data_IF_366493327244
#
_entry.id   IF_366493327244
#
_cell.length_a   1.000
_cell.length_b   1.000
_cell.length_c   1.000
_cell.angle_alpha   90.00
_cell.angle_beta   90.00
_cell.angle_gamma   90.00
#
_symmetry.space_group_name_H-M   'P 1'
#
loop_
_entity.id
_entity.type
_entity.pdbx_description
1 polymer ?
#
# COMPACT_ATOMS: atom_id res chain seq x y z
N UNK A 1 1.10 -27.51 -16.95
CA UNK A 1 1.34 -26.73 -16.05
C UNK A 1 2.88 -26.75 -15.77
N UNK A 2 3.68 -25.71 -16.34
CA UNK A 2 5.19 -25.43 -16.55
C UNK A 2 5.03 -25.36 -14.60
N UNK A 3 5.65 -25.60 -13.91
CA UNK A 3 6.34 -25.21 -12.29
C UNK A 3 7.08 -23.72 -13.16
N UNK A 4 6.87 -22.52 -12.24
CA UNK A 4 8.17 -21.57 -12.38
C UNK A 4 9.27 -22.04 -12.45
N UNK A 5 10.18 -21.43 -12.79
CA UNK A 5 11.68 -21.27 -13.08
C UNK A 5 12.54 -21.05 -11.73
N UNK A 6 13.39 -21.85 -10.96
CA UNK A 6 13.91 -20.94 -9.91
C UNK A 6 14.01 -19.65 -9.70
N UNK A 7 14.73 -19.65 -10.66
CA UNK A 7 15.47 -17.86 -10.81
C UNK A 7 14.05 -16.67 -10.71
N UNK A 8 12.91 -16.89 -11.30
CA UNK A 8 11.87 -16.55 -11.24
C UNK A 8 11.17 -16.01 -9.69
N UNK A 9 11.12 -17.32 -9.59
CA UNK A 9 10.70 -17.38 -7.96
C UNK A 9 12.01 -16.23 -7.08
N UNK A 10 12.83 -16.45 -6.58
CA UNK A 10 13.93 -16.33 -6.40
C UNK A 10 13.64 -14.40 -6.24
N UNK A 11 13.74 -14.19 -7.41
CA UNK A 11 13.49 -12.51 -8.10
C UNK A 11 12.27 -11.81 -7.40
N UNK A 12 11.25 -12.88 -7.75
CA UNK A 12 9.78 -12.66 -6.89
C UNK A 12 9.93 -12.67 -5.57
N UNK A 13 10.53 -13.30 -5.13
CA UNK A 13 10.55 -13.34 -3.35
C UNK A 13 11.12 -11.76 -2.95
N UNK A 14 12.53 -11.53 -4.19
CA UNK A 14 13.09 -10.57 -3.63
C UNK A 14 12.70 -8.74 -3.71
N UNK A 15 11.90 -8.60 -5.25
CA UNK A 15 10.84 -7.78 -5.27
C UNK A 15 9.80 -8.01 -4.41
N UNK A 16 9.05 -8.64 -3.59
CA UNK A 16 8.15 -8.48 -2.87
C UNK A 16 9.01 -7.90 -1.54
N UNK A 17 9.90 -8.72 -1.51
CA UNK A 17 10.36 -8.20 0.26
C UNK A 17 10.47 -6.26 0.19
N UNK A 18 11.22 -5.69 -0.95
CA UNK A 18 11.51 -4.30 -1.31
C UNK A 18 10.27 -3.95 -1.27
N UNK A 19 9.38 -4.36 -1.84
CA UNK A 19 7.72 -3.22 -2.03
C UNK A 19 7.06 -3.63 -0.51
N UNK A 20 7.11 -4.59 -0.39
CA UNK A 20 7.08 -4.94 1.04
C UNK A 20 7.65 -3.54 2.10
N UNK A 21 8.78 -3.32 2.17
CA UNK A 21 9.43 -2.63 2.76
C UNK A 21 8.91 -1.42 2.70
N UNK A 22 8.82 -0.84 1.11
CA UNK A 22 8.25 0.29 1.39
C UNK A 22 6.43 0.72 1.47
N UNK A 23 5.68 -0.17 1.37
CA UNK A 23 4.93 -0.22 2.11
C UNK A 23 4.45 0.14 3.32
N UNK A 24 5.35 -0.66 4.25
CA UNK A 24 5.37 0.06 5.54
C UNK A 24 6.37 0.99 5.92
N UNK A 25 6.65 1.40 5.01
CA UNK A 25 7.33 3.28 5.21
C UNK A 25 6.39 4.39 5.36
N UNK A 26 5.27 3.60 4.60
CA UNK A 26 3.88 4.98 3.28
C UNK A 26 3.44 5.14 5.14
N UNK A 27 2.51 6.54 5.12
CA UNK A 27 2.01 6.72 6.07
C UNK A 27 0.48 5.72 6.06
N UNK A 28 -0.23 5.62 7.30
CA UNK A 28 -1.20 4.50 7.30
C UNK A 28 -2.77 4.56 6.59
N UNK A 29 -2.61 6.13 5.82
CA UNK A 29 -4.15 6.45 5.12
C UNK A 29 -3.48 5.98 3.97
N UNK A 30 -2.01 5.98 3.03
CA UNK A 30 -2.14 5.49 2.13
C UNK A 30 -2.22 4.09 1.77
N UNK A 31 -1.51 3.43 2.34
CA UNK A 31 -1.78 1.90 2.74
C UNK A 31 -2.97 1.35 2.40
N UNK A 32 -4.08 2.47 3.52
CA UNK A 32 -5.68 1.72 3.36
C UNK A 32 -6.59 2.69 2.44
N UNK A 33 -5.98 3.22 1.03
CA UNK A 33 -6.60 4.64 0.44
C UNK A 33 -7.87 3.83 -0.10
N UNK A 34 -7.71 2.53 -0.75
CA UNK A 34 -8.53 1.82 -1.53
C UNK A 34 -9.72 1.21 -0.16
N UNK A 35 -8.91 0.74 0.68
CA UNK A 35 -10.44 0.76 1.98
C UNK A 35 -11.07 1.98 1.81
N UNK A 36 -10.51 3.25 2.31
CA UNK A 36 -10.97 4.21 2.94
C UNK A 36 -11.82 4.90 1.21
N UNK A 37 -11.87 4.51 0.59
CA UNK A 37 -12.65 4.88 -0.60
C UNK A 37 -13.90 4.53 -0.93
N UNK A 38 -13.90 2.80 -0.47
CA UNK A 38 -14.94 2.20 -1.13
C UNK A 38 -16.12 2.50 0.53
N UNK A 39 -15.29 2.87 1.64
CA UNK A 39 -16.38 3.01 2.46
C UNK A 39 -17.03 4.35 2.29
N UNK A 40 -15.99 5.86 1.84
CA UNK A 40 -16.74 6.70 1.77
C UNK A 40 -17.50 6.38 0.43
N UNK A 41 -17.25 5.96 -0.54
CA UNK A 41 -18.28 5.26 -1.53
C UNK A 41 -20.07 5.05 -1.32
N UNK A 42 -19.60 4.04 0.20
CA UNK A 42 -20.80 3.66 0.68
C UNK A 42 -21.45 4.59 1.31
N UNK A 43 -20.75 5.34 1.92
CA UNK A 43 -21.26 6.71 2.53
C UNK A 43 -22.25 7.74 1.65
N UNK A 44 -21.49 8.07 0.95
CA UNK A 44 -21.91 8.70 -0.12
C UNK A 44 -23.48 7.82 -0.77
N UNK A 45 -23.79 6.64 -1.32
CA UNK A 45 -24.63 6.27 -1.46
C UNK A 45 -25.78 6.27 -0.49
N UNK A 46 -25.54 5.97 1.04
CA UNK A 46 -26.51 6.49 1.75
C UNK A 46 -26.56 7.51 2.26
N UNK A 47 -26.08 8.70 2.28
CA UNK A 47 -26.30 9.92 2.31
C UNK A 47 -27.25 10.30 1.45
N UNK A 48 -27.10 9.75 -0.21
CA UNK A 48 -27.63 10.30 -1.10
C UNK A 48 -29.41 9.41 -0.88
N UNK A 49 -29.62 8.45 -0.51
CA UNK A 49 -30.99 7.91 -0.36
C UNK A 49 -31.74 8.55 1.07
N UNK A 50 -31.14 8.62 1.83
CA UNK A 50 -31.63 9.48 3.17
C UNK A 50 -32.92 10.79 2.91
N UNK A 51 -32.32 11.82 1.67
CA UNK A 51 -33.53 12.39 1.30
C UNK A 51 -34.69 12.08 1.10
N UNK A 52 -34.45 10.44 0.07
CA UNK A 52 -35.60 9.90 -0.17
C UNK A 52 -36.71 9.53 0.81
N UNK A 53 -36.10 8.96 1.50
CA UNK A 53 -36.56 8.23 2.97
C UNK A 53 -36.81 8.76 3.76
N UNK A 54 -36.56 10.05 4.46
CA UNK A 54 -36.54 11.05 5.39
C UNK A 54 -37.85 12.65 4.91
N UNK A 55 -37.42 13.03 3.82
CA UNK A 55 -38.03 14.42 3.04
C UNK A 55 -38.62 14.11 2.26
N UNK A 56 -39.09 12.92 1.57
CA UNK A 56 -40.18 12.69 -0.02
C UNK A 56 -39.12 13.63 -1.15
N UNK A 57 -38.15 13.71 -1.00
CA UNK A 57 -37.30 14.04 -2.23
C UNK A 57 -37.32 12.71 -3.04
N UNK A 58 -37.36 13.24 -4.49
CA UNK A 58 -37.39 12.34 -5.71
C UNK A 58 -36.31 11.64 -5.46
N UNK A 59 -36.50 10.23 -6.15
CA UNK A 59 -36.17 8.93 -6.44
C UNK A 59 -34.86 9.21 -7.20
N UNK A 60 -34.68 10.18 -8.09
CA UNK A 60 -33.86 10.83 -8.92
C UNK A 60 -32.59 11.28 -8.14
N UNK A 61 -33.19 11.39 -7.06
CA UNK A 61 -32.00 12.32 -6.14
C UNK A 61 -30.58 11.36 -5.67
N UNK A 62 -31.21 10.15 -5.54
CA UNK A 62 -29.95 8.77 -4.98
C UNK A 62 -29.05 8.62 -6.03
N UNK A 63 -29.44 8.54 -7.52
CA UNK A 63 -28.58 8.80 -8.73
C UNK A 63 -27.76 10.01 -8.74
N UNK A 64 -27.91 10.93 -8.52
CA UNK A 64 -27.23 12.11 -8.50
C UNK A 64 -26.39 12.14 -7.69
N UNK A 65 -26.61 12.30 -6.57
CA UNK A 65 -25.44 12.00 -5.24
C UNK A 65 -24.72 10.95 -4.93
N UNK A 66 -24.97 9.31 -5.35
CA UNK A 66 -24.06 8.50 -6.19
C UNK A 66 -23.22 8.65 -7.06
N UNK A 67 -23.79 9.23 -8.35
CA UNK A 67 -22.87 9.63 -9.36
C UNK A 67 -22.05 10.75 -8.97
N UNK A 68 -22.07 12.00 -8.43
CA UNK A 68 -21.25 12.77 -7.75
C UNK A 68 -20.41 11.94 -6.60
N UNK A 69 -20.57 11.12 -5.82
CA UNK A 69 -19.51 10.26 -4.88
C UNK A 69 -18.84 9.69 -6.08
N UNK A 70 -19.11 8.89 -6.86
CA UNK A 70 -18.56 7.97 -7.51
C UNK A 70 -17.52 8.75 -8.46
N UNK A 71 -17.72 9.98 -9.12
CA UNK A 71 -16.92 10.32 -10.13
C UNK A 71 -15.91 11.42 -9.25
N UNK A 72 -16.89 12.03 -7.64
CA UNK A 72 -15.25 12.55 -6.93
C UNK A 72 -14.17 11.49 -6.27
N UNK A 73 -14.66 9.74 -6.16
CA UNK A 73 -13.86 8.78 -5.98
C UNK A 73 -13.01 8.37 -6.42
N UNK A 74 -13.31 8.15 -8.10
CA UNK A 74 -12.83 7.91 -9.18
C UNK A 74 -11.42 8.85 -9.29
N UNK A 75 -11.72 10.34 -9.40
CA UNK A 75 -10.86 11.56 -9.59
C UNK A 75 -9.49 11.45 -8.32
N UNK A 76 -10.03 11.31 -7.21
CA UNK A 76 -8.89 11.04 -5.92
C UNK A 76 -8.33 9.98 -6.23
N UNK A 77 -9.41 9.12 -6.54
CA UNK A 77 -8.30 7.67 -7.00
C UNK A 77 -6.69 7.97 -7.54
N UNK A 78 -7.44 8.52 -9.13
CA UNK A 78 -6.44 8.44 -10.39
C UNK A 78 -5.79 9.80 -9.92
N UNK A 79 -5.98 10.86 -9.24
CA UNK A 79 -5.51 12.07 -9.12
C UNK A 79 -4.14 11.81 -7.80
N UNK A 80 -4.62 11.10 -6.83
CA UNK A 80 -3.85 10.97 -5.80
C UNK A 80 -2.73 9.62 -5.85
N UNK A 81 -1.03 10.33 -5.42
CA UNK A 81 -0.18 9.35 -5.58
C UNK A 81 -0.55 7.54 -4.89
N UNK A 82 -0.25 6.89 -5.84
CA UNK A 82 -0.69 5.25 -5.19
C UNK A 82 0.79 4.83 -4.66
N UNK A 83 0.84 3.89 -3.41
CA UNK A 83 1.86 3.25 -2.74
C UNK A 83 2.98 3.12 -3.14
N UNK A 84 3.02 2.19 -4.58
CA UNK A 84 4.03 1.84 -5.29
C UNK A 84 3.50 2.73 -6.90
N UNK A 85 4.38 3.65 -7.20
CA UNK A 85 4.50 4.19 -8.87
C UNK A 85 5.59 3.89 -9.36
N UNK A 86 5.63 3.64 -10.98
CA UNK A 86 6.55 3.07 -11.89
C UNK A 86 7.64 3.97 -11.58
N UNK A 87 7.93 5.30 -10.98
CA UNK A 87 8.97 6.52 -10.83
C UNK A 87 9.69 5.95 -9.61
N UNK A 88 9.05 4.81 -8.69
CA UNK A 88 10.03 4.47 -7.55
C UNK A 88 10.53 3.19 -7.84
N UNK A 89 10.92 2.56 -8.92
CA UNK A 89 11.45 1.44 -9.72
C UNK A 89 13.09 1.73 -9.21
N UNK A 90 13.70 2.69 -9.38
CA UNK A 90 15.19 2.98 -9.29
C UNK A 90 15.28 2.86 -7.83
N UNK A 91 14.49 3.20 -6.40
CA UNK A 91 14.40 3.59 -5.51
C UNK A 91 14.63 2.01 -4.36
N UNK A 92 13.23 1.02 -5.21
CA UNK A 92 13.21 -0.13 -4.57
C UNK A 92 14.27 -0.84 -5.01
N UNK A 93 15.16 -0.85 -6.46
CA UNK A 93 16.08 -1.78 -7.01
C UNK A 93 17.31 -1.48 -5.93
N UNK A 94 17.39 -0.16 -5.53
CA UNK A 94 18.44 0.28 -4.43
C UNK A 94 18.20 -0.21 -2.75
N UNK A 95 16.71 -0.26 -2.75
CA UNK A 95 16.65 -0.59 -1.38
C UNK A 95 16.67 -2.71 -1.36
N UNK A 96 16.51 -2.82 -2.37
CA UNK A 96 16.71 -4.46 -2.62
C UNK A 96 18.27 -4.76 -2.61
N UNK A 97 19.18 -4.01 -3.25
CA UNK A 97 20.41 -4.20 -3.04
C UNK A 97 21.17 -4.36 -1.66
N UNK A 98 20.29 -3.17 -0.79
CA UNK A 98 21.14 -3.00 0.64
C UNK A 98 20.30 -3.96 1.20
N UNK A 99 19.43 -4.71 1.16
CA UNK A 99 18.80 -5.71 1.94
C UNK A 99 19.48 -6.99 1.02
N UNK A 100 20.20 -7.04 0.35
CA UNK A 100 20.61 -8.32 -0.38
C UNK A 100 21.93 -8.19 0.29
N UNK A 101 22.99 -6.97 0.40
CA UNK A 101 24.46 -6.82 1.13
C UNK A 101 24.48 -6.72 2.77
N UNK A 102 23.05 -6.91 3.49
CA UNK A 102 22.80 -7.37 4.83
C UNK A 102 22.39 -8.48 5.02
N UNK A 103 21.80 -9.42 3.93
CA UNK A 103 21.57 -10.63 3.89
C UNK A 103 22.80 -11.81 4.06
N UNK A 104 24.03 -10.94 3.06
CA UNK A 104 25.09 -11.64 2.83
C UNK A 104 26.20 -10.92 3.43
N UNK A 105 25.91 -10.32 4.78
CA UNK A 105 26.84 -9.41 5.61
C UNK A 105 27.62 -10.62 6.69
N UNK A 106 28.95 -10.79 5.98
CA UNK A 106 29.64 -11.70 7.05
C UNK A 106 29.49 -11.21 8.63
N UNK A 107 29.11 -12.32 9.69
CA UNK A 107 28.85 -12.30 11.03
C UNK A 107 29.90 -11.60 11.73
N UNK A 108 30.07 -10.27 12.48
CA UNK A 108 30.84 -9.69 13.38
C UNK A 108 32.01 -10.29 14.32
N UNK A 109 32.73 -10.39 14.13
CA UNK A 109 33.31 -10.98 14.96
C UNK A 109 33.55 -10.74 16.41
N UNK A 110 32.81 -11.71 17.00
CA UNK A 110 32.73 -11.74 18.77
C UNK A 110 33.77 -11.64 19.33
N UNK A 111 33.94 -10.41 20.18
CA UNK A 111 35.26 -9.85 20.67
C UNK A 111 34.99 -10.98 21.76
N UNK A 112 36.21 -11.95 22.09
CA UNK A 112 36.23 -12.74 22.64
C UNK A 112 37.66 -12.52 24.20
N UNK A 113 37.70 -11.25 24.19
CA UNK A 113 38.99 -10.45 25.00
C UNK A 113 38.34 -10.65 26.18
N UNK A 114 39.14 -10.21 27.07
CA UNK A 114 39.15 -9.38 28.22
C UNK A 114 37.79 -8.63 28.58
N UNK A 115 37.11 -8.97 28.69
CA UNK A 115 35.54 -7.53 29.27
C UNK A 115 35.91 -6.98 30.53
N UNK A 116 35.89 -5.68 30.26
CA UNK A 116 36.14 -4.57 31.24
C UNK A 116 35.30 -5.37 32.46
N UNK A 117 33.91 -5.84 32.24
CA UNK A 117 32.62 -5.82 32.98
C UNK A 117 32.96 -6.84 34.10
N UNK A 118 33.82 -6.87 34.87
CA UNK A 118 34.42 -7.58 35.69
C UNK A 118 35.23 -6.82 36.99
N UNK A 119 34.35 -5.99 37.96
CA UNK A 119 34.92 -5.75 39.26
C UNK A 119 33.54 -5.30 40.06
#
# INVERSE_FOLDING_TARGET
MTRPSPMLTEVGEYLAGAVAAELVAQPWWLRRKGTIMLVLQALAWLAGILPVVLTDSPEWFIFVAGGVGFILTTLLNALTVDGVTPSMAPRLAEQAEVAQAEATAPPLPVYTGPTTAGE
#
